data_IF_038196097808
#
_entry.id   IF_038196097808
#
_cell.length_a   1.000
_cell.length_b   1.000
_cell.length_c   1.000
_cell.angle_alpha   90.00
_cell.angle_beta   90.00
_cell.angle_gamma   90.00
#
_symmetry.space_group_name_H-M   'P 1'
#
loop_
_entity.id
_entity.type
_entity.pdbx_description
1 polymer ?
#
# COMPACT_ATOMS: atom_id res chain seq x y z
N UNK A 1 -5.35 -2.94 -21.85
CA UNK A 1 -4.36 -3.11 -21.91
C UNK A 1 -3.95 -4.35 -22.03
N UNK A 2 -3.12 -4.81 -22.46
CA UNK A 2 -2.82 -6.69 -22.84
C UNK A 2 -1.45 -6.76 -21.28
N UNK A 3 -1.74 -7.22 -20.22
CA UNK A 3 -0.73 -7.83 -19.36
C UNK A 3 0.33 -8.41 -19.64
N UNK A 4 -0.36 -9.74 -20.66
CA UNK A 4 0.62 -10.75 -20.88
C UNK A 4 1.98 -10.36 -21.47
N UNK A 5 1.92 -8.97 -21.85
CA UNK A 5 3.13 -8.38 -22.79
C UNK A 5 4.10 -7.87 -21.54
N UNK A 6 3.76 -7.88 -20.64
CA UNK A 6 4.52 -7.52 -18.71
C UNK A 6 5.22 -8.39 -18.03
N UNK A 7 4.47 -10.31 -18.65
CA UNK A 7 4.54 -10.79 -17.76
C UNK A 7 5.73 -11.54 -17.98
N UNK A 8 6.76 -11.70 -16.88
CA UNK A 8 8.04 -12.71 -16.66
C UNK A 8 7.05 -13.80 -16.32
N UNK A 9 7.56 -15.49 -17.46
CA UNK A 9 7.53 -16.26 -17.10
C UNK A 9 8.17 -16.74 -16.27
N UNK A 10 9.47 -16.72 -16.04
CA UNK A 10 10.62 -17.78 -15.32
C UNK A 10 10.09 -16.96 -13.88
N UNK A 11 10.08 -15.00 -13.40
CA UNK A 11 10.20 -15.06 -12.12
C UNK A 11 8.06 -14.72 -11.77
N UNK A 12 7.83 -15.17 -12.52
CA UNK A 12 5.90 -15.16 -12.40
C UNK A 12 5.24 -13.58 -12.33
N UNK A 13 5.98 -13.05 -11.99
CA UNK A 13 5.33 -11.26 -11.91
C UNK A 13 5.31 -10.57 -12.88
N UNK A 14 4.95 -9.82 -13.04
CA UNK A 14 5.03 -8.39 -13.84
C UNK A 14 6.44 -7.72 -13.72
N UNK A 15 6.48 -7.28 -14.85
CA UNK A 15 7.97 -6.36 -15.33
C UNK A 15 7.12 -5.05 -14.91
N UNK A 16 8.23 -4.01 -14.79
CA UNK A 16 7.76 -2.77 -14.49
C UNK A 16 7.55 -2.34 -16.23
N UNK A 17 7.96 -2.44 -16.86
CA UNK A 17 7.42 -1.57 -18.09
C UNK A 17 7.92 -2.46 -19.57
N UNK A 18 8.02 -1.72 -20.97
CA UNK A 18 9.17 -1.73 -21.81
C UNK A 18 9.49 -0.82 -22.26
N UNK A 19 10.68 -1.39 -23.05
CA UNK A 19 11.54 -0.31 -23.12
C UNK A 19 10.81 0.39 -24.62
N UNK A 20 10.26 0.92 -25.47
CA UNK A 20 9.95 1.30 -26.77
C UNK A 20 11.04 1.73 -27.88
N UNK A 21 11.98 2.20 -27.51
CA UNK A 21 13.66 2.41 -28.08
C UNK A 21 13.87 0.89 -28.60
N UNK A 22 13.98 -0.20 -27.75
CA UNK A 22 15.03 -1.38 -27.78
C UNK A 22 13.53 -2.64 -28.22
N UNK A 23 12.37 -2.14 -27.95
CA UNK A 23 11.45 -3.42 -28.40
C UNK A 23 11.19 -4.36 -27.13
N UNK A 24 12.10 -4.16 -26.07
CA UNK A 24 12.25 -5.25 -24.82
C UNK A 24 11.49 -4.40 -23.70
N UNK A 25 10.87 -5.62 -22.85
CA UNK A 25 10.44 -5.75 -21.45
C UNK A 25 11.35 -5.06 -20.29
N UNK A 26 10.98 -4.20 -19.59
CA UNK A 26 12.11 -4.01 -18.56
C UNK A 26 12.81 -4.95 -17.89
N UNK A 27 14.02 -5.08 -17.10
CA UNK A 27 14.51 -5.64 -16.38
C UNK A 27 13.98 -5.75 -14.82
N UNK A 28 13.31 -5.11 -14.40
CA UNK A 28 13.14 -4.28 -13.41
C UNK A 28 11.34 -4.92 -13.43
N UNK A 29 11.46 -5.78 -11.93
CA UNK A 29 10.42 -6.27 -11.38
C UNK A 29 9.57 -5.37 -9.98
N UNK A 30 8.63 -5.80 -9.44
CA UNK A 30 8.22 -5.54 -8.17
C UNK A 30 7.78 -6.36 -7.61
N UNK A 31 8.22 -7.08 -7.02
CA UNK A 31 7.94 -8.45 -5.55
C UNK A 31 7.31 -8.25 -4.92
N UNK A 32 7.45 -7.25 -4.52
CA UNK A 32 6.77 -7.38 -2.53
C UNK A 32 5.29 -7.14 -3.05
N UNK A 33 4.64 -8.50 -2.33
CA UNK A 33 2.98 -8.27 -2.12
C UNK A 33 2.28 -7.15 -1.54
N UNK A 34 2.57 -6.72 -0.12
CA UNK A 34 1.64 -5.78 0.18
C UNK A 34 2.40 -4.62 0.05
N UNK A 35 2.00 -4.13 -1.34
CA UNK A 35 2.20 -3.00 -1.81
C UNK A 35 1.36 -2.73 -2.77
N UNK A 36 1.14 -1.27 -3.80
CA UNK A 36 0.80 -1.12 -4.98
C UNK A 36 0.61 -1.77 -6.45
N UNK A 37 1.51 -2.07 -6.39
CA UNK A 37 1.90 -3.59 -7.58
C UNK A 37 0.85 -4.60 -7.48
N UNK A 38 0.60 -5.11 -6.53
CA UNK A 38 0.04 -5.98 -6.35
C UNK A 38 -1.52 -5.97 -7.32
N UNK A 39 -1.98 -4.61 -7.08
CA UNK A 39 -3.93 -3.97 -7.81
C UNK A 39 -3.46 -4.62 -9.52
N UNK A 40 -2.45 -4.40 -9.95
CA UNK A 40 -2.12 -4.56 -11.33
C UNK A 40 -1.94 -6.14 -11.80
N UNK A 41 -1.52 -6.89 -10.76
CA UNK A 41 -1.22 -8.78 -11.10
C UNK A 41 -2.82 -9.28 -10.67
N UNK A 42 -3.39 -8.44 -9.48
CA UNK A 42 -5.05 -8.70 -9.54
C UNK A 42 -5.34 -8.50 -10.48
N UNK A 43 -5.73 -7.85 -11.51
CA UNK A 43 -6.42 -7.15 -12.25
C UNK A 43 -5.67 -7.71 -13.79
N UNK A 44 -4.86 -8.27 -13.92
CA UNK A 44 -4.30 -9.21 -14.77
C UNK A 44 -5.13 -10.45 -14.77
N UNK A 45 -5.26 -11.01 -13.82
CA UNK A 45 -5.46 -12.61 -13.01
C UNK A 45 -6.93 -12.61 -13.45
N UNK A 46 -7.67 -11.51 -12.90
CA UNK A 46 -8.95 -11.68 -13.40
C UNK A 46 -9.42 -11.54 -14.79
N UNK A 47 -8.65 -10.50 -15.58
CA UNK A 47 -8.97 -10.22 -16.82
C UNK A 47 -8.48 -12.02 -17.66
N UNK A 48 -7.86 -12.50 -17.17
CA UNK A 48 -6.86 -13.34 -17.69
C UNK A 48 -5.60 -13.71 -18.49
N UNK A 49 -5.29 -12.58 -18.75
CA UNK A 49 -3.58 -12.32 -19.31
C UNK A 49 -3.23 -12.63 -18.78
N UNK A 50 -2.85 -13.42 -17.43
CA UNK A 50 -1.66 -13.74 -16.43
C UNK A 50 -2.23 -15.02 -15.59
N UNK A 51 -1.17 -16.13 -15.39
CA UNK A 51 -1.95 -17.02 -14.53
C UNK A 51 -2.19 -16.64 -13.22
N UNK A 52 -3.10 -17.51 -12.38
CA UNK A 52 -2.99 -17.13 -10.73
C UNK A 52 -1.75 -16.99 -10.06
N UNK A 53 -1.05 -18.05 -10.55
CA UNK A 53 0.70 -18.05 -9.87
C UNK A 53 1.18 -16.74 -9.64
N UNK A 54 0.81 -15.94 -10.46
CA UNK A 54 1.70 -14.53 -10.28
C UNK A 54 1.40 -13.84 -8.57
N UNK A 55 0.19 -14.33 -8.30
CA UNK A 55 -0.32 -13.76 -6.94
C UNK A 55 0.17 -14.11 -5.93
N UNK A 56 0.57 -15.55 -5.96
CA UNK A 56 1.11 -16.15 -5.15
C UNK A 56 3.37 -15.75 -5.54
N UNK A 57 3.42 -15.97 -6.34
CA UNK A 57 4.81 -15.11 -6.67
C UNK A 57 5.64 -14.36 -6.05
N UNK A 58 4.58 -13.72 -5.70
CA UNK A 58 5.14 -12.08 -4.37
C UNK A 58 5.31 -12.07 -3.42
N UNK A 59 6.70 -12.01 -2.76
CA UNK A 59 7.29 -12.21 -1.34
C UNK A 59 6.19 -11.19 -0.51
N UNK A 60 6.04 -11.90 0.05
CA UNK A 60 5.13 -11.55 1.69
C UNK A 60 6.30 -10.77 2.82
N UNK A 61 7.39 -11.57 2.06
CA UNK A 61 8.85 -11.38 3.36
C UNK A 61 9.33 -12.38 2.63
N UNK A 62 11.30 -12.11 2.43
CA UNK A 62 12.11 -12.49 2.10
C UNK A 62 12.82 -13.41 3.10
N UNK A 63 13.60 -14.52 2.42
CA UNK A 63 14.15 -15.40 3.69
C UNK A 63 14.98 -15.03 4.48
N UNK A 64 15.00 -15.77 5.59
CA UNK A 64 15.60 -15.09 7.61
C UNK A 64 16.72 -14.71 7.67
N UNK A 65 17.53 -15.40 6.01
CA UNK A 65 19.29 -14.89 6.09
C UNK A 65 19.37 -13.68 4.96
N UNK A 66 18.56 -13.11 4.66
CA UNK A 66 18.57 -12.09 3.88
C UNK A 66 18.29 -11.06 5.10
N UNK A 67 19.60 -10.42 5.54
CA UNK A 67 20.06 -9.95 6.81
C UNK A 67 19.77 -7.96 6.39
N UNK A 68 19.55 -7.71 5.26
CA UNK A 68 19.31 -6.31 4.58
C UNK A 68 17.95 -5.81 5.12
N UNK A 69 16.96 -7.24 5.10
CA UNK A 69 15.75 -6.79 5.38
C UNK A 69 15.31 -6.11 7.23
N UNK A 70 14.25 -4.99 7.02
CA UNK A 70 14.23 -3.94 8.35
C UNK A 70 13.79 -4.73 9.46
N UNK A 71 13.60 -6.32 9.15
CA UNK A 71 13.20 -7.01 10.39
C UNK A 71 14.03 -8.83 9.97
N UNK A 72 14.25 -9.56 11.27
CA UNK A 72 13.85 -10.71 11.01
C UNK A 72 12.75 -11.48 10.21
N UNK A 73 12.42 -12.17 9.41
CA UNK A 73 10.68 -12.39 9.34
C UNK A 73 10.48 -13.81 10.42
N UNK A 74 9.41 -13.77 11.09
CA UNK A 74 8.47 -15.06 11.84
C UNK A 74 8.24 -15.68 10.52
N UNK A 75 8.02 -17.26 11.09
CA UNK A 75 6.93 -17.96 10.87
C UNK A 75 7.26 -18.44 9.11
N UNK A 76 8.80 -18.18 8.87
CA UNK A 76 8.84 -17.85 7.34
C UNK A 76 8.64 -19.49 7.04
N UNK A 77 7.18 -19.39 6.25
CA UNK A 77 7.14 -20.73 5.66
C UNK A 77 7.01 -21.23 4.63
N UNK A 78 7.13 -22.03 3.96
CA UNK A 78 6.56 -22.81 2.26
C UNK A 78 4.49 -23.09 2.83
N UNK A 79 3.82 -22.43 2.32
CA UNK A 79 2.81 -22.99 2.17
C UNK A 79 1.72 -22.74 0.91
N UNK A 80 0.60 -23.49 0.72
CA UNK A 80 -0.15 -23.85 -0.48
C UNK A 80 -1.20 -23.16 -0.36
N UNK A 81 -2.11 -22.46 -1.82
CA UNK A 81 -3.19 -21.96 -1.95
C UNK A 81 -3.44 -22.20 -3.58
N UNK A 82 -5.09 -22.60 -3.17
CA UNK A 82 -5.31 -22.66 -5.08
C UNK A 82 -4.47 -23.56 -5.82
N UNK A 83 -3.49 -24.36 -5.00
CA UNK A 83 -2.85 -25.43 -5.87
C UNK A 83 -1.35 -24.87 -6.17
N UNK A 84 -1.07 -23.53 -5.62
CA UNK A 84 0.18 -22.55 -5.48
C UNK A 84 0.69 -22.97 -4.35
N UNK A 85 2.23 -23.20 -4.39
CA UNK A 85 2.83 -22.62 -3.26
C UNK A 85 3.52 -21.23 -3.83
N UNK A 86 3.61 -20.79 -2.36
CA UNK A 86 4.59 -19.32 -2.06
C UNK A 86 5.37 -19.73 -0.15
N UNK A 87 5.72 -18.58 -0.07
CA UNK A 87 6.48 -18.37 0.94
C UNK A 87 5.58 -17.32 1.78
N UNK A 88 4.89 -18.11 3.26
CA UNK A 88 4.37 -17.21 4.47
C UNK A 88 5.26 -16.31 5.22
N UNK A 89 5.35 -15.63 6.01
CA UNK A 89 5.88 -15.08 6.96
C UNK A 89 5.47 -13.26 7.33
N UNK A 90 6.32 -13.07 8.64
CA UNK A 90 5.42 -11.95 8.60
C UNK A 90 6.69 -11.01 9.68
N UNK A 91 6.49 -9.97 10.14
CA UNK A 91 6.77 -8.64 11.00
C UNK A 91 6.60 -8.49 11.91
N UNK A 92 7.10 -8.23 13.20
CA UNK A 92 6.40 -7.50 14.43
C UNK A 92 6.13 -6.48 14.44
N UNK A 93 4.86 -5.17 15.07
CA UNK A 93 5.07 -4.33 15.32
C UNK A 93 4.08 -3.87 16.46
N UNK A 94 5.29 -3.85 17.48
CA UNK A 94 4.61 -3.85 19.38
C UNK A 94 3.85 -5.08 19.79
N UNK A 95 4.85 -6.50 19.15
CA UNK A 95 4.26 -7.72 19.11
C UNK A 95 2.89 -8.17 18.58
N UNK A 96 2.09 -7.16 17.58
CA UNK A 96 1.12 -7.49 16.74
C UNK A 96 2.45 -8.23 15.40
N UNK A 97 1.45 -9.41 14.58
CA UNK A 97 2.20 -9.62 13.69
C UNK A 97 1.98 -9.28 12.41
N UNK A 98 2.53 -8.58 11.33
CA UNK A 98 1.86 -7.54 10.13
C UNK A 98 3.02 -8.12 8.91
N UNK A 99 2.33 -8.20 7.82
CA UNK A 99 3.14 -8.72 6.67
C UNK A 99 3.48 -6.99 6.27
N UNK A 100 4.88 -6.85 5.84
CA UNK A 100 4.91 -5.84 5.61
C UNK A 100 5.17 -5.36 4.14
N UNK A 101 4.94 -3.93 3.65
CA UNK A 101 5.28 -3.35 2.29
C UNK A 101 6.72 -3.33 1.86
N UNK A 102 6.93 -2.57 1.15
CA UNK A 102 8.61 -2.46 0.91
C UNK A 102 9.08 -1.70 1.14
N UNK A 103 8.45 0.14 1.41
CA UNK A 103 9.08 0.97 2.11
C UNK A 103 8.23 1.18 3.66
N UNK A 104 7.37 0.67 4.12
CA UNK A 104 6.27 0.85 5.28
C UNK A 104 5.23 2.34 4.93
N UNK A 105 5.12 2.73 3.75
CA UNK A 105 4.62 3.77 3.33
C UNK A 105 3.35 3.46 3.69
N UNK A 106 2.30 4.49 3.53
CA UNK A 106 0.78 3.71 3.33
C UNK A 106 0.24 4.03 1.98
N UNK A 107 0.84 4.64 0.99
CA UNK A 107 0.53 4.15 -0.35
C UNK A 107 0.50 2.95 -0.67
N UNK A 108 1.55 2.28 -1.03
CA UNK A 108 1.86 0.87 -0.83
C UNK A 108 0.97 0.12 -0.20
N UNK A 109 0.87 0.18 0.51
CA UNK A 109 0.03 -0.63 2.26
C UNK A 109 -1.88 -0.21 1.79
N UNK A 110 -1.98 0.41 1.20
CA UNK A 110 -3.75 0.93 1.44
C UNK A 110 -4.24 1.69 0.30
N UNK A 111 -3.33 2.11 -1.12
CA UNK A 111 -3.93 2.09 -2.37
C UNK A 111 -4.78 1.29 -3.27
N UNK A 112 -4.25 -0.52 -2.64
CA UNK A 112 -4.57 -1.66 -3.46
C UNK A 112 -6.19 -1.69 -2.84
N UNK A 113 -6.48 -1.24 -1.77
CA UNK A 113 -7.78 -1.17 -0.93
C UNK A 113 -8.94 -0.03 -1.58
N UNK A 114 -8.29 0.53 -2.73
CA UNK A 114 -9.57 1.24 -3.47
C UNK A 114 -10.12 0.66 -4.72
N UNK A 115 -9.60 -0.37 -4.92
CA UNK A 115 -9.99 -1.15 -5.64
C UNK A 115 -10.54 -3.01 -5.48
N UNK A 116 -9.42 -3.16 -4.61
CA UNK A 116 -9.56 -4.76 -3.81
C UNK A 116 -10.60 -4.40 -2.41
N UNK A 117 -11.70 -5.23 -2.61
CA UNK A 117 -12.35 -5.26 -1.66
C UNK A 117 -11.83 -6.49 -0.43
N UNK A 118 -10.59 -5.85 0.41
CA UNK A 118 -10.17 -6.58 1.42
C UNK A 118 -11.04 -6.72 2.66
N UNK A 119 -12.05 -5.73 3.24
CA UNK A 119 -12.65 -5.92 4.13
C UNK A 119 -13.78 -7.06 3.63
N UNK A 120 -14.27 -7.28 2.52
CA UNK A 120 -15.38 -8.57 2.66
C UNK A 120 -14.52 -10.07 2.16
N UNK A 121 -13.67 -9.76 1.30
CA UNK A 121 -12.57 -11.13 1.12
C UNK A 121 -11.39 -11.82 2.41
N UNK A 122 -11.20 -11.12 3.13
CA UNK A 122 -9.72 -11.02 3.92
C UNK A 122 -9.99 -9.73 5.05
N UNK A 123 -11.09 -10.03 5.53
CA UNK A 123 -11.34 -8.85 7.36
C UNK A 123 -10.42 -8.87 7.83
N UNK A 124 -10.42 -10.73 8.83
CA UNK A 124 -8.89 -10.82 9.20
C UNK A 124 -7.95 -11.02 8.84
N UNK A 125 -7.64 -10.62 7.56
CA UNK A 125 -5.82 -11.14 6.89
C UNK A 125 -5.73 -9.84 6.60
N UNK A 126 -5.90 -9.28 5.26
CA UNK A 126 -5.25 -8.29 4.51
C UNK A 126 -5.86 -6.84 4.76
N UNK A 127 -7.18 -7.09 5.66
CA UNK A 127 -7.64 -5.71 6.11
C UNK A 127 -7.43 -5.27 7.07
N UNK A 128 -7.39 -6.48 8.32
CA UNK A 128 -6.49 -6.31 9.80
C UNK A 128 -5.16 -5.88 9.14
N UNK A 129 -4.05 -5.98 8.48
CA UNK A 129 -2.87 -5.88 8.53
C UNK A 129 -2.56 -4.67 7.65
N UNK A 130 -3.68 -3.96 6.79
CA UNK A 130 -3.95 -2.67 6.51
C UNK A 130 -3.81 -1.53 7.67
N UNK A 131 -4.83 -2.44 8.65
CA UNK A 131 -5.14 -1.43 9.74
C UNK A 131 -4.24 -1.57 10.67
N UNK A 132 -2.76 -2.73 10.81
CA UNK A 132 -2.51 -2.58 11.73
C UNK A 132 -1.07 -1.65 11.19
N UNK A 133 -1.00 -1.54 10.01
CA UNK A 133 -0.15 -0.53 9.05
C UNK A 133 -0.31 0.62 9.53
N UNK A 134 -1.96 1.27 9.80
CA UNK A 134 -2.05 2.70 10.13
C UNK A 134 -1.99 3.13 11.83
N UNK A 135 -1.86 1.79 11.93
CA UNK A 135 -1.64 1.85 13.76
C UNK A 135 -0.16 2.46 13.54
N UNK A 136 0.91 1.39 12.94
CA UNK A 136 2.12 1.99 13.33
C UNK A 136 2.61 3.17 12.95
N UNK A 137 1.79 4.07 11.91
CA UNK A 137 2.18 5.54 11.49
C UNK A 137 1.66 6.24 12.58
N UNK A 138 0.50 5.85 13.40
CA UNK A 138 -0.03 6.97 14.56
C UNK A 138 0.65 6.66 15.73
N UNK A 139 1.13 5.25 15.76
CA UNK A 139 2.50 5.05 17.10
C UNK A 139 4.07 5.78 16.61
N UNK A 140 4.52 5.58 15.27
CA UNK A 140 5.51 5.60 15.27
C UNK A 140 5.40 7.97 14.97
N UNK A 141 4.28 8.50 14.49
CA UNK A 141 4.61 9.97 14.74
C UNK A 141 4.15 10.60 16.02
N UNK A 142 3.60 9.91 17.22
CA UNK A 142 3.79 9.78 18.32
C UNK A 142 4.91 9.77 19.37
N UNK A 143 5.75 8.71 18.81
CA UNK A 143 7.15 8.48 19.15
C UNK A 143 8.35 9.61 18.75
N UNK A 144 8.27 10.14 17.52
CA UNK A 144 8.63 11.48 16.91
C UNK A 144 8.19 12.59 17.55
N UNK A 145 6.99 12.54 18.38
CA UNK A 145 6.53 13.65 19.13
C UNK A 145 5.83 15.17 17.92
N UNK A 146 5.31 14.11 16.56
CA UNK A 146 4.52 14.90 15.82
C UNK A 146 2.91 14.86 16.24
N UNK A 147 2.32 16.12 15.77
CA UNK A 147 1.15 15.57 16.20
C UNK A 147 0.34 15.59 15.10
N UNK A 148 0.54 15.05 14.23
CA UNK A 148 -0.33 13.95 13.34
C UNK A 148 0.74 13.42 12.19
N UNK A 149 -0.60 12.01 11.49
CA UNK A 149 0.70 10.92 10.86
C UNK A 149 0.74 10.82 9.46
N UNK A 150 0.89 10.06 9.25
CA UNK A 150 0.46 9.67 7.44
C UNK A 150 1.50 9.83 6.54
N UNK A 151 2.84 8.85 6.85
CA UNK A 151 4.04 9.05 6.15
C UNK A 151 3.65 8.19 4.63
N UNK A 152 4.03 8.96 3.74
CA UNK A 152 4.25 8.24 2.65
C UNK A 152 4.88 8.96 1.41
N UNK A 153 5.19 8.35 -0.02
CA UNK A 153 5.90 9.20 -0.96
C UNK A 153 4.97 10.34 -1.15
N UNK A 154 6.08 11.47 -1.55
CA UNK A 154 5.64 12.68 -1.72
C UNK A 154 6.13 13.55 -2.11
N UNK A 155 5.98 14.50 -2.55
CA UNK A 155 6.92 16.19 -2.97
C UNK A 155 7.61 16.31 -0.73
N UNK A 156 8.58 16.88 -0.66
CA UNK A 156 9.34 16.68 0.20
C UNK A 156 9.05 18.46 0.37
N UNK A 157 9.22 19.34 1.29
CA UNK A 157 9.09 20.83 1.43
C UNK A 157 10.67 21.16 1.46
N UNK A 158 11.04 20.01 1.43
CA UNK A 158 12.97 20.50 1.32
C UNK A 158 13.19 20.50 0.04
N UNK A 159 12.17 20.25 -0.73
CA UNK A 159 12.57 19.95 -2.24
C UNK A 159 12.72 18.67 -2.60
N UNK A 160 12.10 18.35 -3.97
CA UNK A 160 12.48 16.85 -4.71
C UNK A 160 11.01 15.77 -4.17
N UNK A 161 11.36 14.89 -4.72
CA UNK A 161 10.39 14.18 -4.10
C UNK A 161 11.27 12.90 -3.26
N UNK A 162 10.70 12.79 -2.27
CA UNK A 162 11.04 11.62 -1.32
C UNK A 162 10.24 10.22 -0.59
N UNK A 163 10.62 9.46 -0.21
CA UNK A 163 9.76 8.15 -0.09
C UNK A 163 9.80 8.27 2.04
N UNK A 164 8.72 7.65 2.51
CA UNK A 164 8.45 8.35 3.30
C UNK A 164 7.68 6.97 4.26
N UNK A 165 8.35 6.46 5.04
CA UNK A 165 7.03 5.66 5.87
C UNK A 165 7.55 5.32 7.35
N UNK A 166 7.14 4.03 7.97
CA UNK A 166 7.83 3.32 9.08
C UNK A 166 8.55 2.08 8.57
N UNK A 167 10.07 2.67 9.04
CA UNK A 167 10.99 1.78 8.42
C UNK A 167 11.06 0.33 8.57
N UNK A 168 10.42 0.14 10.54
CA UNK A 168 10.10 -1.48 10.53
C UNK A 168 9.36 -2.33 10.00
N UNK A 169 8.38 -1.41 8.97
CA UNK A 169 6.93 -2.07 8.60
C UNK A 169 7.12 -2.18 7.29
N UNK A 170 8.72 -1.48 6.24
CA UNK A 170 9.13 -1.68 4.96
C UNK A 170 10.47 -2.62 5.48
N UNK A 171 10.32 -3.44 3.99
CA UNK A 171 11.05 -5.13 3.86
C UNK A 171 12.90 -4.13 3.65
N UNK A 172 12.48 -3.29 2.76
CA UNK A 172 14.14 -2.22 2.73
C UNK A 172 13.54 -0.96 3.62
N UNK A 173 12.72 -0.20 4.24
CA UNK A 173 11.79 0.63 4.80
C UNK A 173 12.59 1.65 4.40
N UNK A 174 11.50 2.54 4.19
CA UNK A 174 11.51 4.17 4.14
C UNK A 174 11.90 5.01 5.43
N UNK A 175 12.85 5.97 5.24
CA UNK A 175 13.28 7.39 6.84
C UNK A 175 11.56 7.69 6.86
N UNK A 176 11.28 7.78 8.54
CA UNK A 176 9.95 8.55 8.94
C UNK A 176 10.78 9.85 8.49
N UNK A 177 9.45 11.13 8.51
CA UNK A 177 10.22 11.92 8.05
C UNK A 177 8.58 13.24 7.69
N UNK A 178 8.51 13.57 6.77
CA UNK A 178 7.06 14.84 6.06
C UNK A 178 6.36 13.42 6.00
N UNK A 179 4.88 14.36 6.11
CA UNK A 179 2.98 13.10 5.91
C UNK A 179 2.74 14.12 5.15
N UNK A 180 2.06 13.49 4.62
CA UNK A 180 0.94 13.74 3.55
C UNK A 180 -0.53 13.51 3.97
N UNK A 181 -1.55 13.92 3.22
CA UNK A 181 -2.96 14.05 3.07
C UNK A 181 -3.48 12.88 2.59
N UNK A 182 -2.65 12.59 1.59
CA UNK A 182 -3.30 11.37 0.95
C UNK A 182 -3.55 9.94 1.96
N UNK A 183 -2.56 10.09 2.53
CA UNK A 183 -2.20 8.97 3.72
C UNK A 183 -3.24 8.66 4.25
N UNK A 184 -3.45 9.70 4.61
CA UNK A 184 -5.14 9.46 6.24
C UNK A 184 -6.20 9.52 5.16
N UNK A 185 -6.00 10.06 4.16
CA UNK A 185 -7.52 9.90 2.93
C UNK A 185 -7.92 8.52 2.63
N UNK A 186 -6.32 7.94 2.17
CA UNK A 186 -6.52 6.06 1.96
C UNK A 186 -7.04 5.39 3.27
N UNK A 187 -6.34 6.16 4.40
CA UNK A 187 -6.95 5.53 5.66
C UNK A 187 -8.68 5.64 6.42
N UNK A 188 -9.23 6.16 5.62
CA UNK A 188 -10.80 6.61 6.40
C UNK A 188 -11.31 5.49 5.70
N UNK A 189 -11.06 4.68 4.76
CA UNK A 189 -12.37 3.52 4.76
C UNK A 189 -12.09 2.40 5.67
N UNK A 190 -10.81 2.55 6.07
CA UNK A 190 -10.60 1.42 7.65
C UNK A 190 -10.61 1.91 9.02
N UNK A 191 -10.51 3.61 9.10
CA UNK A 191 -10.03 3.84 10.45
C UNK A 191 -10.97 5.14 10.47
N UNK A 192 -12.12 5.69 10.23
CA UNK A 192 -12.38 6.74 9.62
C UNK A 192 -12.47 8.17 10.97
N UNK A 193 -12.32 7.66 11.77
CA UNK A 193 -12.63 8.50 13.00
C UNK A 193 -10.86 8.56 13.12
N UNK A 194 -10.70 8.24 13.21
CA UNK A 194 -8.76 8.15 13.48
C UNK A 194 -8.53 9.06 12.05
N UNK A 195 -8.47 8.46 11.47
CA UNK A 195 -8.21 9.68 9.88
C UNK A 195 -8.85 10.91 10.02
N UNK A 196 -10.17 11.21 9.83
CA UNK A 196 -10.87 12.28 9.83
C UNK A 196 -10.17 12.97 10.93
N UNK A 197 -9.82 12.58 11.98
CA UNK A 197 -9.33 13.69 13.30
C UNK A 197 -7.81 13.41 12.90
N UNK A 198 -7.39 13.04 12.15
CA UNK A 198 -6.06 13.42 11.84
C UNK A 198 -5.80 14.25 10.38
N UNK A 199 -7.16 14.59 9.69
CA UNK A 199 -6.90 15.30 8.69
C UNK A 199 -7.35 16.82 8.73
N UNK A 200 -8.47 16.58 10.19
CA UNK A 200 -8.87 18.33 10.67
C UNK A 200 -7.82 18.55 11.80
N UNK A 201 -6.65 18.07 12.07
CA UNK A 201 -5.62 18.21 12.98
C UNK A 201 -4.42 18.98 11.81
N UNK A 202 -4.09 18.23 10.63
CA UNK A 202 -3.68 18.55 9.29
C UNK A 202 -3.97 20.08 9.05
N UNK A 203 -5.34 20.38 8.23
CA UNK A 203 -5.60 21.65 8.24
C UNK A 203 -5.72 22.64 9.49
N UNK A 204 -5.85 22.33 10.49
CA UNK A 204 -5.73 22.75 11.86
C UNK A 204 -4.21 23.86 12.38
N UNK A 205 -3.47 22.99 12.14
CA UNK A 205 -2.01 23.46 12.94
C UNK A 205 -1.27 23.84 11.55
N UNK A 206 -1.64 23.28 10.24
CA UNK A 206 -1.50 23.59 9.23
C UNK A 206 -1.94 24.36 8.48
N UNK A 207 -3.00 25.73 8.41
CA UNK A 207 -3.51 26.62 7.70
C UNK A 207 -2.96 26.66 6.10
N UNK A 208 -1.77 26.64 6.16
CA UNK A 208 -1.20 26.89 4.65
C UNK A 208 -0.89 25.33 4.08
N UNK A 209 -1.46 24.79 4.21
CA UNK A 209 -1.26 23.27 3.86
C UNK A 209 -2.67 22.65 2.74
N UNK A 210 -3.61 24.11 3.36
CA UNK A 210 -5.30 23.81 2.88
C UNK A 210 -5.24 24.78 1.59
N UNK A 211 -5.01 24.45 0.02
CA UNK A 211 -5.48 25.73 -1.15
C UNK A 211 -6.35 24.98 -1.60
N UNK A 212 -6.23 25.88 -3.05
CA UNK A 212 -7.88 26.19 -4.05
C UNK A 212 -8.04 24.76 -4.22
N UNK A 213 -7.40 23.66 -4.44
CA UNK A 213 -7.66 22.18 -4.90
C UNK A 213 -7.73 21.02 -3.32
N UNK A 214 -7.66 22.10 -2.32
CA UNK A 214 -7.78 20.97 -1.14
C UNK A 214 -6.32 21.38 -0.72
N UNK A 215 -5.83 19.98 -0.48
CA UNK A 215 -4.89 19.89 0.74
C UNK A 215 -3.39 19.91 -0.44
N UNK A 216 -2.47 20.48 -0.42
CA UNK A 216 -1.04 20.14 -1.33
C UNK A 216 -0.65 19.36 -0.75
N UNK A 217 0.57 18.91 -1.15
CA UNK A 217 1.00 18.04 -1.17
C UNK A 217 1.64 16.62 -0.21
N UNK A 218 2.73 18.09 1.14
CA UNK A 218 2.56 17.46 2.38
C UNK A 218 3.18 18.17 3.42
N UNK A 219 3.55 18.39 4.49
CA UNK A 219 4.20 19.31 4.88
C UNK A 219 5.23 18.21 5.98
N UNK A 220 6.33 19.28 6.84
CA UNK A 220 6.67 18.55 7.70
C UNK A 220 6.45 18.82 9.12
N UNK A 221 5.60 17.61 8.98
CA UNK A 221 5.54 17.93 11.03
C UNK A 221 5.66 18.74 11.71
N UNK A 222 7.14 18.37 12.06
CA UNK A 222 8.16 19.46 12.90
C UNK A 222 8.40 20.57 12.55
N UNK A 223 8.70 21.30 11.43
CA UNK A 223 8.83 22.91 11.19
C UNK A 223 7.85 23.53 10.48
N UNK A 224 6.49 22.71 10.17
CA UNK A 224 5.65 22.86 9.88
C UNK A 224 5.54 23.90 8.10
N UNK A 225 7.15 23.48 7.48
CA UNK A 225 6.71 23.49 6.28
C UNK A 225 6.20 22.61 5.48
N UNK A 226 5.96 23.49 4.25
CA UNK A 226 4.48 23.06 3.21
C UNK A 226 5.03 22.66 1.60
N UNK A 227 5.23 21.61 1.40
CA UNK A 227 5.30 21.43 -0.20
C UNK A 227 4.13 21.65 -1.16
N UNK A 228 4.04 22.83 -1.49
CA UNK A 228 3.30 23.80 -2.19
C UNK A 228 2.94 23.33 -3.74
N UNK A 229 2.54 22.02 -3.86
CA UNK A 229 2.33 21.37 -5.17
C UNK A 229 0.86 20.62 -5.19
N UNK A 230 0.24 20.08 -6.38
CA UNK A 230 -0.74 19.42 -6.23
C UNK A 230 -0.22 18.14 -6.94
N UNK A 231 -0.18 17.01 -6.79
CA UNK A 231 0.51 15.46 -7.67
C UNK A 231 -1.12 15.06 -7.90
N UNK A 232 -1.03 14.69 -9.20
CA UNK A 232 -2.50 14.09 -10.12
C UNK A 232 -3.02 12.75 -8.60
N UNK A 233 -2.10 12.41 -9.00
CA UNK A 233 -2.17 10.84 -8.42
C UNK A 233 -2.71 11.26 -6.67
N UNK A 234 -1.97 11.70 -6.21
CA UNK A 234 -2.43 12.11 -4.53
C UNK A 234 -3.34 12.68 -4.51
N UNK A 235 -3.95 13.50 -4.87
CA UNK A 235 -5.05 13.92 -5.14
C UNK A 235 -6.21 12.80 -5.82
N UNK A 236 -6.01 12.25 -6.96
CA UNK A 236 -6.75 11.12 -6.93
C UNK A 236 -7.17 10.37 -5.75
N UNK A 237 -6.13 9.94 -4.98
CA UNK A 237 -6.35 9.31 -3.95
C UNK A 237 -6.88 10.08 -2.62
N UNK A 238 -7.17 11.16 -2.82
CA UNK A 238 -7.66 12.02 -1.84
C UNK A 238 -9.41 11.99 -2.13
N UNK A 239 -9.27 12.27 -3.16
CA UNK A 239 -10.77 11.92 -3.68
C UNK A 239 -11.67 10.78 -3.56
N UNK A 240 -10.72 9.68 -4.02
CA UNK A 240 -11.66 8.36 -3.90
C UNK A 240 -11.28 8.14 -2.31
N UNK A 241 -10.43 8.00 -1.22
CA UNK A 241 -11.05 7.73 -0.10
C UNK A 241 -11.91 8.63 -0.07
N UNK A 242 -12.19 9.46 0.13
CA UNK A 242 -13.23 10.49 0.51
C UNK A 242 -14.48 10.18 0.02
N UNK A 243 -14.74 9.77 -1.15
CA UNK A 243 -15.94 8.94 -1.48
C UNK A 243 -16.20 7.54 -0.73
N UNK A 244 -15.34 7.00 -0.73
CA UNK A 244 -15.65 5.54 -0.30
C UNK A 244 -15.85 5.62 1.33
N UNK A 245 -15.06 6.52 1.81
CA UNK A 245 -15.83 7.06 3.63
C UNK A 245 -17.16 7.68 3.54
N UNK A 246 -17.06 8.61 2.69
CA UNK A 246 -18.84 9.32 2.60
C UNK A 246 -19.75 8.56 2.17
N UNK A 247 -19.14 7.78 1.14
CA UNK A 247 -20.55 6.97 0.77
C UNK A 247 -20.14 5.54 0.42
N UNK A 248 -20.05 4.60 1.61
CA UNK A 248 -19.83 3.12 1.42
C UNK A 248 -20.33 2.32 0.29
N UNK A 249 -19.48 0.96 -0.46
CA UNK A 249 -19.51 1.01 -1.36
C UNK A 249 -19.67 1.94 -2.73
N UNK A 250 -19.29 2.90 -2.73
CA UNK A 250 -19.37 3.77 -4.29
C UNK A 250 -18.31 3.41 -5.12
N UNK A 251 -17.12 2.84 -4.51
CA UNK A 251 -15.95 2.24 -5.40
C UNK A 251 -16.14 0.61 -5.23
N UNK A 252 -15.83 -0.19 -3.36
CA UNK A 252 -15.49 -1.11 -3.62
C UNK A 252 -16.63 -1.99 -4.37
N UNK A 253 -18.16 -1.67 -3.93
CA UNK A 253 -18.57 -2.75 -4.10
C UNK A 253 -19.26 -2.22 -6.31
N UNK A 254 -18.56 -1.36 -6.39
CA UNK A 254 -18.53 -1.15 -7.95
C UNK A 254 -17.76 -1.98 -8.72
N UNK A 255 -16.17 -1.99 -8.24
CA UNK A 255 -15.65 -2.68 -8.99
C UNK A 255 -15.50 -4.09 -8.79
N UNK A 256 -15.96 -4.39 -7.77
CA UNK A 256 -16.70 -5.90 -7.17
C UNK A 256 -17.77 -6.78 -8.02
N UNK A 257 -18.39 -5.64 -8.51
CA UNK A 257 -19.55 -6.28 -9.84
C UNK A 257 -18.93 -5.95 -11.24
N UNK A 258 -17.62 -5.53 -11.34
CA UNK A 258 -17.05 -6.11 -12.56
C UNK A 258 -16.57 -7.12 -12.60
N UNK A 259 -16.90 -8.60 -14.21
CA UNK A 259 -16.74 -9.57 -13.93
C UNK A 259 -15.23 -10.19 -13.49
N UNK A 260 -14.40 -9.05 -14.20
CA UNK A 260 -12.56 -8.98 -13.65
C UNK A 260 -12.50 -9.37 -12.52
N UNK A 261 -12.95 -8.09 -11.52
CA UNK A 261 -12.54 -7.86 -10.69
C UNK A 261 -13.20 -9.61 -9.78
N UNK A 262 -14.47 -9.71 -10.08
CA UNK A 262 -15.47 -10.17 -9.05
C UNK A 262 -14.62 -12.03 -9.40
N UNK A 263 -14.12 -12.83 -10.26
CA UNK A 263 -13.20 -13.32 -10.62
C UNK A 263 -11.75 -13.67 -9.79
N UNK A 264 -10.91 -12.39 -9.97
CA UNK A 264 -9.70 -12.13 -9.33
C UNK A 264 -10.27 -12.31 -7.47
N UNK A 265 -11.17 -11.72 -6.93
CA UNK A 265 -11.59 -11.88 -5.27
C UNK A 265 -11.44 -12.85 -4.94
N UNK A 266 -11.45 -14.05 -5.46
CA UNK A 266 -11.52 -15.77 -5.12
C UNK A 266 -9.81 -16.05 -4.17
N UNK A 267 -8.57 -15.05 -4.95
CA UNK A 267 -7.64 -15.13 -4.37
C UNK A 267 -7.26 -14.72 -3.12
N UNK A 268 -8.01 -14.05 -2.88
CA UNK A 268 -8.26 -13.46 -1.02
C UNK A 268 -8.71 -14.19 -0.31
N UNK A 269 -9.79 -15.30 -0.27
CA UNK A 269 -10.23 -15.83 0.09
C UNK A 269 -9.38 -17.34 0.58
N UNK A 270 -8.61 -17.32 -0.39
CA UNK A 270 -7.36 -18.21 -0.11
C UNK A 270 -6.27 -18.41 0.47
N UNK A 271 -6.12 -17.17 0.90
CA UNK A 271 -4.65 -17.03 1.95
C UNK A 271 -5.07 -16.23 3.43
N UNK A 272 -4.27 -16.43 4.20
CA UNK A 272 -4.94 -15.12 5.33
C UNK A 272 -2.69 -15.12 5.68
N UNK A 273 -2.79 -13.60 5.17
CA UNK A 273 -1.34 -13.91 5.90
C UNK A 273 -0.72 -13.27 7.18
N UNK A 274 -1.90 -13.39 8.52
CA UNK A 274 -1.66 -13.40 9.63
C UNK A 274 -1.42 -14.67 10.43
N UNK A 275 -0.76 -14.86 11.38
CA UNK A 275 -0.83 -16.12 12.18
C UNK A 275 -2.31 -16.07 12.50
N UNK A 276 -3.09 -17.47 12.76
CA UNK A 276 -4.24 -17.55 13.45
C UNK A 276 -4.00 -17.45 14.85
#
# INVERSE_FOLDING_TARGET
MDFGLFYDKTERILRHGFFTNVGAPSEYHYATFFTEARAAAFLAIGKGDIPRESWFAMDRVFPPDFDWQSQKPLDHARVGALGCDYYAGHYLWKGEPVVPSWGGSMFEALMPGLVIDEKRYSEKGWWLNGIRHVKAQIDLAGELGYPVWGMSPCMNPAGGYGEFGVKSLGIKGYPAGVVTPHASFLALPRMKDEAARNLRNLAALYPELYGECGFYDSVDPAGGSVAFKYLALDQGMCFLGAAEALSPGVLLERFDRDPIVKKASRLLLAENPLPR
#
